data_IF_553814567571
#
_entry.id   IF_553814567571
#
_cell.length_a   1.000
_cell.length_b   1.000
_cell.length_c   1.000
_cell.angle_alpha   90.00
_cell.angle_beta   90.00
_cell.angle_gamma   90.00
#
_symmetry.space_group_name_H-M   'P 1'
#
loop_
_entity.id
_entity.type
_entity.pdbx_description
1 polymer ?
#
# COMPACT_ATOMS: atom_id res chain seq x y z
N UNK A 1 -24.32 -3.93 1.25
CA UNK A 1 -23.00 -4.36 1.58
C UNK A 1 -22.63 -5.06 2.77
N UNK A 2 -21.95 -6.12 2.47
CA UNK A 2 -21.42 -7.35 3.69
C UNK A 2 -20.48 -6.55 4.22
N UNK A 3 -20.28 -6.70 5.55
CA UNK A 3 -18.84 -6.25 6.40
C UNK A 3 -18.78 -7.53 7.33
N UNK A 4 -17.52 -7.91 7.13
CA UNK A 4 -16.88 -8.90 8.34
C UNK A 4 -15.40 -8.27 8.89
N UNK A 5 -15.49 -9.02 9.80
CA UNK A 5 -14.34 -8.67 10.56
C UNK A 5 -13.22 -9.89 11.10
N UNK A 6 -11.87 -9.97 10.97
CA UNK A 6 -11.68 -10.65 11.63
C UNK A 6 -10.29 -10.70 12.41
N UNK A 7 -9.51 -11.19 13.20
CA UNK A 7 -8.60 -10.87 13.99
C UNK A 7 -7.59 -12.09 13.83
N UNK A 8 -6.26 -11.89 13.17
CA UNK A 8 -5.55 -12.70 12.86
C UNK A 8 -4.08 -12.90 13.37
N UNK A 9 -4.11 -13.66 14.10
CA UNK A 9 -2.58 -14.36 14.55
C UNK A 9 -1.53 -14.44 13.77
N UNK A 10 -0.67 -13.69 14.56
CA UNK A 10 0.80 -14.14 13.85
C UNK A 10 1.97 -14.04 15.06
N UNK A 11 2.85 -15.35 14.99
CA UNK A 11 4.27 -15.48 15.71
C UNK A 11 4.80 -13.99 15.63
N UNK A 12 5.04 -13.50 14.22
CA UNK A 12 5.81 -12.68 13.30
C UNK A 12 5.59 -11.24 14.45
N UNK A 13 4.59 -11.33 14.74
CA UNK A 13 4.38 -9.67 15.39
C UNK A 13 3.93 -9.97 16.77
N UNK A 14 4.08 -11.21 17.37
CA UNK A 14 3.40 -11.89 18.38
C UNK A 14 2.11 -10.98 19.05
N UNK A 15 1.21 -11.08 17.99
CA UNK A 15 -0.06 -10.73 18.29
C UNK A 15 -1.10 -10.70 17.21
N UNK A 16 -2.19 -10.78 17.49
CA UNK A 16 -3.55 -10.48 16.55
C UNK A 16 -3.44 -8.98 15.54
N UNK A 17 -3.26 -9.04 14.54
CA UNK A 17 -3.73 -8.14 13.38
C UNK A 17 -5.52 -8.18 13.09
N UNK A 18 -6.14 -6.99 13.23
CA UNK A 18 -7.43 -6.91 12.75
C UNK A 18 -7.43 -6.71 11.36
N UNK A 19 -8.50 -7.35 10.20
CA UNK A 19 -8.68 -7.23 9.11
C UNK A 19 -10.42 -7.01 9.14
N UNK A 20 -10.60 -5.68 7.92
CA UNK A 20 -12.32 -5.39 7.84
C UNK A 20 -12.68 -5.85 6.67
N UNK A 21 -13.39 -6.98 6.06
CA UNK A 21 -13.89 -6.93 4.87
C UNK A 21 -15.21 -6.32 4.58
N UNK A 22 -15.23 -5.99 3.47
CA UNK A 22 -16.43 -5.24 2.86
C UNK A 22 -16.80 -5.96 1.31
N UNK A 23 -17.54 -6.23 1.04
CA UNK A 23 -18.29 -6.83 -0.05
C UNK A 23 -18.65 -8.63 0.18
N UNK A 24 -19.16 -9.34 -0.95
CA UNK A 24 -19.50 -10.52 -0.85
C UNK A 24 -18.74 -11.07 -1.91
N UNK A 25 -18.48 -10.66 -3.54
CA UNK A 25 -17.35 -11.22 -4.82
C UNK A 25 -17.21 -10.08 -5.06
N UNK A 26 -16.09 -10.18 -5.97
CA UNK A 26 -15.34 -9.55 -7.08
C UNK A 26 -13.81 -9.63 -6.79
N UNK A 27 -13.34 -9.10 -7.40
CA UNK A 27 -11.22 -9.05 -7.25
C UNK A 27 -10.99 -8.17 -6.02
N UNK A 28 -9.91 -8.95 -5.30
CA UNK A 28 -9.67 -8.67 -3.75
C UNK A 28 -8.90 -7.51 -4.01
N UNK A 29 -9.38 -6.89 -3.14
CA UNK A 29 -8.23 -5.32 -2.93
C UNK A 29 -7.56 -5.45 -1.35
N UNK A 30 -6.39 -5.42 -1.63
CA UNK A 30 -6.07 -5.30 -0.04
C UNK A 30 -5.62 -3.60 0.13
N UNK A 31 -5.59 -2.93 1.30
CA UNK A 31 -5.80 -1.92 1.78
C UNK A 31 -5.37 -1.53 2.90
N UNK A 32 -3.83 -0.62 2.87
CA UNK A 32 -3.30 -0.11 3.47
C UNK A 32 -3.52 0.56 4.16
N UNK A 33 -3.61 0.83 5.63
CA UNK A 33 -4.38 2.06 6.33
C UNK A 33 -2.72 3.71 6.28
N UNK A 34 -3.79 4.69 6.39
CA UNK A 34 -2.34 5.66 6.62
C UNK A 34 -1.71 5.24 8.01
N UNK A 35 -0.89 6.41 7.81
CA UNK A 35 0.30 6.42 9.28
C UNK A 35 -0.45 5.97 10.99
N UNK A 36 0.23 5.21 10.93
CA UNK A 36 -0.89 4.46 12.68
C UNK A 36 -2.49 3.62 12.13
N UNK A 37 -2.68 3.97 11.23
CA UNK A 37 -4.55 3.53 10.99
C UNK A 37 -4.95 2.44 11.58
N UNK A 38 -6.01 2.09 11.48
CA UNK A 38 -6.81 0.62 11.74
C UNK A 38 -7.37 0.52 10.49
N UNK A 39 -8.06 -1.21 10.88
CA UNK A 39 -8.26 -0.90 9.78
C UNK A 39 -10.36 -0.82 9.12
N UNK A 40 -10.63 -0.06 10.22
CA UNK A 40 -11.85 0.69 9.86
C UNK A 40 -11.66 2.06 9.29
N UNK A 41 -10.53 2.16 9.50
CA UNK A 41 -10.15 3.67 8.72
C UNK A 41 -11.02 4.27 7.62
N UNK A 42 -11.12 3.47 6.60
CA UNK A 42 -11.01 3.57 5.18
C UNK A 42 -12.76 3.89 5.14
N UNK A 43 -13.53 2.72 6.29
CA UNK A 43 -14.94 3.04 6.26
C UNK A 43 -15.17 4.61 7.02
N UNK A 44 -14.41 4.61 7.96
CA UNK A 44 -14.78 5.86 9.10
C UNK A 44 -14.68 7.08 8.25
N UNK A 45 -13.42 7.57 7.10
CA UNK A 45 -12.93 8.42 6.72
C UNK A 45 -14.26 8.10 4.94
N UNK A 46 -14.88 7.21 5.21
CA UNK A 46 -16.12 7.61 3.72
C UNK A 46 -15.23 6.89 2.54
N UNK A 47 -13.98 6.16 2.42
CA UNK A 47 -13.46 6.02 1.60
C UNK A 47 -14.27 4.21 0.74
N UNK A 48 -14.95 3.81 1.47
CA UNK A 48 -15.79 2.48 1.29
C UNK A 48 -16.97 2.92 0.51
N UNK A 49 -17.56 3.83 1.34
CA UNK A 49 -18.70 4.92 0.40
C UNK A 49 -18.57 5.29 -1.05
N UNK A 50 -17.69 5.86 -1.37
CA UNK A 50 -17.37 6.23 -2.79
C UNK A 50 -17.30 4.78 -3.44
N UNK A 51 -17.03 3.63 -2.93
CA UNK A 51 -16.79 3.21 -4.08
C UNK A 51 -17.87 1.65 -4.00
N UNK A 52 -19.00 2.18 -3.25
CA UNK A 52 -20.16 1.29 -2.78
C UNK A 52 -20.54 0.44 -3.89
N UNK A 53 -21.18 1.02 -5.11
CA UNK A 53 -21.38 0.72 -6.27
C UNK A 53 -20.38 -0.76 -7.03
N UNK A 54 -19.11 -0.28 -6.85
CA UNK A 54 -18.26 -1.57 -7.40
C UNK A 54 -18.31 -2.71 -6.45
N UNK A 55 -18.51 -2.77 -4.69
CA UNK A 55 -18.62 -3.39 -3.97
C UNK A 55 -20.26 -4.26 -3.71
N UNK A 56 -20.99 -3.73 -3.98
CA UNK A 56 -22.71 -3.84 -3.71
C UNK A 56 -22.98 -4.93 -5.55
N UNK A 57 -22.16 -4.41 -6.27
CA UNK A 57 -22.17 -5.26 -7.78
C UNK A 57 -21.35 -5.95 -7.92
N UNK A 58 -20.36 -6.34 -6.76
CA UNK A 58 -19.52 -7.65 -7.06
C UNK A 58 -18.35 -7.30 -7.89
N UNK A 59 -18.18 -6.13 -8.19
CA UNK A 59 -16.77 -6.47 -8.90
C UNK A 59 -15.20 -6.41 -7.93
N UNK A 60 -15.51 -5.50 -6.70
CA UNK A 60 -14.15 -5.92 -6.13
C UNK A 60 -14.62 -6.21 -4.14
N UNK A 61 -13.63 -6.58 -3.89
CA UNK A 61 -14.12 -6.66 -2.49
C UNK A 61 -12.82 -6.49 -1.76
N UNK A 62 -12.55 -5.61 -1.13
CA UNK A 62 -12.24 -4.58 -0.09
C UNK A 62 -11.51 -5.49 1.00
N UNK A 63 -10.35 -5.73 1.46
CA UNK A 63 -9.59 -6.30 2.66
C UNK A 63 -8.77 -4.93 3.51
N UNK A 64 -9.36 -4.27 4.53
CA UNK A 64 -8.43 -3.30 5.17
C UNK A 64 -8.19 -3.78 6.37
N UNK A 65 -6.66 -3.84 6.18
CA UNK A 65 -5.80 -4.45 7.28
C UNK A 65 -5.59 -3.23 8.33
N UNK A 66 -4.94 -3.64 9.70
CA UNK A 66 -4.73 -2.97 10.53
C UNK A 66 -3.18 -2.30 10.25
N UNK A 67 -2.70 -1.28 10.37
CA UNK A 67 -0.83 -0.88 10.83
C UNK A 67 -0.29 -1.28 11.66
N UNK A 68 0.83 -1.23 11.41
CA UNK A 68 2.09 -2.24 12.78
C UNK A 68 3.14 -0.62 12.78
N UNK A 69 2.17 0.58 12.25
CA UNK A 69 3.22 1.42 12.29
C UNK A 69 4.16 1.73 13.30
N UNK A 70 3.03 1.95 14.53
CA UNK A 70 3.34 1.83 15.75
C UNK A 70 4.36 1.47 16.75
N UNK A 71 5.13 0.24 16.42
CA UNK A 71 5.91 -0.61 16.61
C UNK A 71 7.27 -0.66 15.74
N UNK A 72 7.02 0.25 14.70
CA UNK A 72 7.66 0.03 13.05
C UNK A 72 8.18 1.12 12.76
N UNK A 73 7.52 1.68 11.54
CA UNK A 73 7.71 3.24 11.11
C UNK A 73 7.78 4.61 11.69
N UNK A 74 6.74 4.42 12.74
CA UNK A 74 6.10 5.53 13.57
C UNK A 74 6.51 5.55 15.19
N UNK A 75 7.85 4.51 15.29
CA UNK A 75 8.57 4.14 16.66
C UNK A 75 9.58 4.99 16.53
N UNK A 76 9.87 6.35 16.97
CA UNK A 76 10.57 7.15 16.67
C UNK A 76 11.97 7.10 18.18
N UNK A 77 11.93 6.17 18.86
CA UNK A 77 13.00 5.52 20.18
C UNK A 77 13.58 4.55 19.34
N UNK A 78 13.55 3.97 18.47
CA UNK A 78 14.22 2.79 17.80
C UNK A 78 15.07 3.59 16.46
N UNK A 79 16.20 2.76 15.88
CA UNK A 79 16.96 3.23 14.12
C UNK A 79 16.19 2.94 13.41
N UNK A 80 16.43 3.75 12.35
CA UNK A 80 15.71 2.69 10.93
C UNK A 80 15.58 1.64 10.24
N UNK A 81 16.40 1.08 11.02
CA UNK A 81 17.28 -0.74 11.07
C UNK A 81 15.81 -1.07 11.76
N UNK A 82 16.40 -0.91 12.96
CA UNK A 82 15.46 -1.56 13.54
C UNK A 82 13.89 -1.59 13.06
N UNK A 83 13.22 -0.10 13.88
CA UNK A 83 12.03 -0.19 12.38
C UNK A 83 11.94 -1.21 11.41
N UNK A 84 13.16 -1.19 10.52
CA UNK A 84 12.92 -1.62 9.09
C UNK A 84 12.83 -3.56 9.06
N UNK A 85 12.96 -4.23 10.52
CA UNK A 85 13.63 -5.32 10.99
C UNK A 85 12.32 -5.53 11.14
N UNK A 86 11.92 -4.93 12.54
CA UNK A 86 10.32 -5.25 12.81
C UNK A 86 9.16 -4.98 11.59
N UNK A 87 9.28 -4.12 10.92
CA UNK A 87 8.41 -3.85 9.58
C UNK A 87 8.34 -5.69 9.15
N UNK A 88 9.71 -6.58 8.38
CA UNK A 88 9.50 -7.87 8.43
C UNK A 88 8.71 -8.96 9.00
N UNK A 89 8.48 -8.74 10.25
CA UNK A 89 6.71 -8.89 11.34
C UNK A 89 5.74 -8.89 10.64
N UNK A 90 5.22 -7.36 10.32
CA UNK A 90 4.41 -6.85 9.64
C UNK A 90 4.29 -7.89 8.22
N UNK A 91 5.24 -7.93 7.43
CA UNK A 91 4.98 -8.37 5.65
C UNK A 91 4.75 -9.82 6.20
N UNK A 92 5.50 -10.89 7.24
CA UNK A 92 5.26 -12.19 7.35
C UNK A 92 3.53 -12.22 7.82
N UNK A 93 2.88 -11.20 8.61
CA UNK A 93 1.76 -11.23 8.80
C UNK A 93 0.80 -11.26 7.41
N UNK A 94 1.35 -9.99 6.84
CA UNK A 94 0.17 -10.14 5.58
C UNK A 94 0.50 -11.15 4.63
N UNK A 95 1.63 -11.55 4.56
CA UNK A 95 1.64 -13.26 3.29
C UNK A 95 1.56 -14.17 4.21
N UNK A 96 1.42 -14.70 4.82
CA UNK A 96 1.47 -15.67 5.97
C UNK A 96 0.07 -15.63 6.47
N UNK A 97 -0.46 -15.25 6.65
CA UNK A 97 -1.89 -15.10 7.76
C UNK A 97 -3.24 -14.44 6.91
N UNK A 98 -2.74 -12.78 6.14
CA UNK A 98 -3.84 -12.49 5.41
C UNK A 98 -4.25 -12.40 4.24
N UNK A 99 -3.10 -13.04 3.50
CA UNK A 99 -3.13 -13.31 1.93
C UNK A 99 -4.52 -14.74 2.45
N UNK A 100 -3.37 -16.02 2.53
CA UNK A 100 -4.06 -17.21 2.76
C UNK A 100 -5.79 -17.08 3.17
N UNK A 101 -5.83 -16.19 3.97
CA UNK A 101 -7.40 -16.29 4.74
C UNK A 101 -8.13 -15.68 3.59
N UNK A 102 -7.48 -14.43 2.46
CA UNK A 102 -8.32 -13.91 1.49
C UNK A 102 -8.58 -14.72 0.29
N UNK A 103 -7.75 -15.77 0.31
CA UNK A 103 -7.53 -16.66 -0.84
C UNK A 103 -9.17 -17.80 -0.34
N UNK A 104 -8.79 -17.86 0.72
CA UNK A 104 -9.79 -18.92 1.49
C UNK A 104 -11.56 -18.10 1.36
N UNK A 105 -11.42 -16.71 1.49
CA UNK A 105 -12.60 -16.00 1.69
C UNK A 105 -13.27 -15.90 0.44
N UNK A 106 -12.04 -15.88 -0.93
CA UNK A 106 -12.58 -15.49 -2.17
C UNK A 106 -12.99 -16.88 -2.97
N UNK A 107 -12.52 -18.27 -2.36
CA UNK A 107 -12.85 -19.32 -2.67
C UNK A 107 -11.78 -20.05 -3.76
N UNK A 108 -10.33 -19.41 -3.52
CA UNK A 108 -9.07 -19.82 -4.21
C UNK A 108 -7.97 -18.24 -4.10
N UNK A 109 -6.59 -19.01 -4.72
CA UNK A 109 -5.84 -18.05 -5.49
C UNK A 109 -6.01 -16.88 -6.33
N UNK A 110 -5.99 -15.42 -5.88
CA UNK A 110 -6.22 -14.64 -7.19
C UNK A 110 -5.39 -13.42 -6.80
N UNK A 111 -4.92 -12.45 -8.09
CA UNK A 111 -4.44 -11.30 -8.57
C UNK A 111 -4.98 -10.53 -7.13
N UNK A 112 -4.47 -10.20 -6.36
CA UNK A 112 -4.67 -9.15 -5.11
C UNK A 112 -4.25 -7.83 -5.54
N UNK A 113 -5.30 -6.40 -5.97
CA UNK A 113 -5.04 -5.31 -5.99
C UNK A 113 -4.39 -4.46 -4.27
N UNK A 114 -3.83 -4.31 -4.82
CA UNK A 114 -3.05 -3.09 -3.39
C UNK A 114 -3.45 -2.00 -3.37
N UNK A 115 -3.62 -1.20 -2.35
CA UNK A 115 -4.51 0.22 -2.26
C UNK A 115 -3.86 0.59 -1.42
N UNK A 116 -3.60 2.50 -1.00
CA UNK A 116 -3.50 3.06 0.32
C UNK A 116 -3.41 4.12 -0.40
N UNK A 117 -2.79 4.75 1.00
CA UNK A 117 -3.00 6.83 1.17
C UNK A 117 -1.78 6.65 1.87
N UNK A 118 -0.82 8.03 1.96
CA UNK A 118 0.21 8.42 2.73
C UNK A 118 1.37 7.26 2.73
N UNK A 119 1.68 6.44 3.65
CA UNK A 119 2.16 5.58 4.10
C UNK A 119 1.92 4.34 3.81
N UNK A 120 -0.17 4.11 3.45
CA UNK A 120 -0.57 2.96 3.09
C UNK A 120 -0.01 2.58 1.55
N UNK A 121 0.06 4.01 0.73
CA UNK A 121 0.66 3.82 -0.74
C UNK A 121 2.30 3.43 -0.44
N UNK A 122 2.87 3.43 0.30
CA UNK A 122 4.49 3.30 0.28
C UNK A 122 3.99 1.82 0.59
N UNK A 123 3.33 1.07 1.29
CA UNK A 123 3.03 -0.60 1.25
C UNK A 123 2.40 -1.05 0.29
N UNK A 124 0.98 -0.42 -0.42
CA UNK A 124 0.76 -0.80 -1.55
C UNK A 124 1.84 -1.08 -2.41
N UNK A 125 2.89 -0.37 -2.84
CA UNK A 125 3.91 0.15 -3.76
C UNK A 125 5.26 -0.96 -3.03
N UNK A 126 5.36 -1.26 -2.13
CA UNK A 126 6.55 -1.96 -1.67
C UNK A 126 6.06 -3.44 -2.09
N UNK A 127 4.86 -3.79 -1.35
CA UNK A 127 4.63 -5.05 -1.36
C UNK A 127 4.57 -6.02 -3.30
N UNK A 128 3.71 -4.85 -4.15
CA UNK A 128 3.91 -5.18 -5.35
C UNK A 128 5.18 -5.51 -6.00
N UNK A 129 5.86 -4.69 -5.51
CA UNK A 129 7.02 -5.21 -5.87
C UNK A 129 8.41 -6.14 -5.41
N UNK A 130 7.86 -6.33 -4.00
CA UNK A 130 8.72 -7.58 -3.44
C UNK A 130 7.75 -8.69 -3.89
N UNK A 131 6.63 -8.67 -4.01
CA UNK A 131 5.50 -9.78 -4.84
C UNK A 131 4.43 -9.89 -5.74
N UNK A 132 5.22 -9.35 -6.93
CA UNK A 132 4.67 -9.25 -7.88
C UNK A 132 3.15 -10.64 -8.40
N UNK A 133 3.98 -11.84 -7.78
CA UNK A 133 3.41 -13.01 -8.27
C UNK A 133 2.31 -12.77 -7.10
N UNK A 134 1.74 -12.43 -6.25
CA UNK A 134 0.43 -11.96 -5.42
C UNK A 134 -0.22 -10.79 -5.66
N UNK A 135 0.72 -9.87 -5.95
CA UNK A 135 0.06 -8.15 -5.77
C UNK A 135 0.71 -7.44 -7.04
N UNK A 136 0.17 -8.61 -8.46
CA UNK A 136 0.55 -7.78 -9.62
C UNK A 136 0.21 -5.82 -10.09
N UNK A 137 -0.41 -5.36 -9.32
CA UNK A 137 -1.23 -3.59 -9.37
C UNK A 137 -1.09 -2.96 -8.28
N UNK A 138 -0.71 -2.26 -8.13
CA UNK A 138 -0.75 -1.03 -6.69
C UNK A 138 -1.44 -0.08 -7.59
N UNK A 139 -2.26 0.80 -6.36
CA UNK A 139 -3.01 2.05 -6.80
C UNK A 139 -2.80 2.81 -5.08
N UNK A 140 -1.72 3.91 -5.64
CA UNK A 140 -0.91 4.80 -4.37
C UNK A 140 -1.40 5.73 -4.48
N UNK A 141 -1.70 6.31 -3.60
CA UNK A 141 -2.00 7.43 -3.08
C UNK A 141 -1.24 8.90 -2.29
N UNK A 142 -0.86 9.71 -2.94
CA UNK A 142 0.09 10.46 -2.04
C UNK A 142 0.83 9.53 -1.11
N UNK A 143 1.71 8.45 -1.97
CA UNK A 143 2.63 8.18 -1.40
C UNK A 143 4.12 9.10 -0.75
N UNK A 144 4.85 8.19 0.50
CA UNK A 144 6.43 8.62 0.16
C UNK A 144 6.85 7.28 0.58
N UNK A 145 7.80 7.16 -0.65
CA UNK A 145 8.55 5.96 -1.07
C UNK A 145 9.73 5.64 -0.55
N UNK A 146 10.00 7.06 0.37
CA UNK A 146 11.54 6.65 1.37
C UNK A 146 11.42 7.02 2.92
N UNK A 147 10.91 6.33 3.19
CA UNK A 147 10.54 6.55 5.08
C UNK A 147 11.35 6.95 6.03
N UNK A 148 13.42 6.98 5.25
CA UNK A 148 14.41 7.40 6.15
C UNK A 148 13.84 9.19 6.16
N UNK A 149 13.26 9.34 5.46
CA UNK A 149 12.72 10.98 5.44
C UNK A 149 12.04 11.63 6.31
N UNK A 150 11.15 10.48 6.97
CA UNK A 150 10.27 10.27 7.73
C UNK A 150 10.94 10.40 9.43
N UNK A 151 11.31 11.32 9.84
CA UNK A 151 11.84 11.37 11.16
C UNK A 151 13.13 10.03 11.27
N UNK A 152 13.75 9.71 10.34
CA UNK A 152 14.98 9.00 10.31
C UNK A 152 15.86 9.12 11.07
N UNK A 153 16.86 8.00 11.85
CA UNK A 153 17.91 8.39 12.64
C UNK A 153 18.61 7.01 12.57
N UNK A 154 20.08 6.91 12.97
CA UNK A 154 20.83 5.67 13.04
C UNK A 154 21.16 5.07 11.67
N UNK A 155 21.96 4.66 10.96
CA UNK A 155 22.47 3.47 10.25
C UNK A 155 21.10 3.00 9.30
N UNK A 156 21.46 2.72 8.44
CA UNK A 156 20.93 2.13 7.40
C UNK A 156 21.19 0.97 6.64
N UNK A 157 20.65 0.06 7.10
CA UNK A 157 21.66 -1.59 6.72
C UNK A 157 20.38 -2.33 5.54
N UNK A 158 20.77 -3.35 5.73
CA UNK A 158 19.91 -4.28 4.74
C UNK A 158 18.62 -4.34 4.83
N UNK A 159 17.59 -4.24 5.98
CA UNK A 159 16.41 -4.44 6.51
C UNK A 159 15.79 -2.97 5.68
N UNK A 160 16.89 -1.81 6.16
CA UNK A 160 15.98 -0.44 5.86
C UNK A 160 15.97 -0.62 3.91
N UNK A 161 17.66 -0.75 3.63
CA UNK A 161 17.69 -0.73 1.92
C UNK A 161 16.76 -1.68 1.52
N UNK A 162 15.80 -3.08 1.43
CA UNK A 162 15.00 -4.12 0.91
C UNK A 162 13.74 -3.44 1.63
N UNK A 163 13.64 -2.34 2.61
CA UNK A 163 12.39 -1.59 2.48
C UNK A 163 12.33 -0.15 1.48
N UNK A 164 13.07 -0.05 1.04
CA UNK A 164 12.95 1.35 0.62
C UNK A 164 13.18 1.03 -1.20
N UNK A 165 12.21 0.74 -1.38
CA UNK A 165 12.16 0.74 -3.32
C UNK A 165 12.36 1.85 -4.01
N UNK A 166 12.81 2.79 -4.28
CA UNK A 166 13.61 3.96 -5.02
C UNK A 166 15.01 3.08 -4.78
N UNK A 167 15.72 2.55 -3.29
CA UNK A 167 17.05 2.34 -3.06
C UNK A 167 17.49 0.74 -4.41
N UNK A 168 16.62 -0.26 -3.85
CA UNK A 168 16.80 -1.72 -4.40
C UNK A 168 15.96 -1.47 -5.67
N UNK A 169 15.70 -0.80 -6.50
CA UNK A 169 15.30 -0.97 -7.73
C UNK A 169 16.66 -0.35 -8.34
N UNK A 170 16.85 0.75 -7.68
CA UNK A 170 17.66 1.52 -8.41
C UNK A 170 18.94 0.53 -9.22
N UNK A 171 19.18 -0.47 -7.75
CA UNK A 171 20.77 -0.99 -8.06
C UNK A 171 19.75 -2.55 -8.70
N UNK A 172 19.33 -2.89 -9.01
CA UNK A 172 18.29 -4.02 -9.74
C UNK A 172 18.10 -4.09 -11.14
N UNK A 173 18.85 -5.55 -11.77
CA UNK A 173 19.28 -5.91 -12.93
C UNK A 173 18.66 -7.23 -12.97
N UNK A 174 19.17 -7.94 -14.33
CA UNK A 174 18.42 -9.14 -14.62
C UNK A 174 17.41 -9.46 -14.71
N UNK A 175 17.05 -11.04 -14.41
CA UNK A 175 15.98 -11.79 -14.68
C UNK A 175 14.68 -11.23 -13.63
N UNK A 176 15.08 -10.74 -12.19
CA UNK A 176 14.02 -10.06 -11.38
C UNK A 176 13.35 -8.86 -12.37
N UNK A 177 14.66 -8.23 -12.53
CA UNK A 177 13.95 -6.73 -13.09
C UNK A 177 13.06 -7.32 -14.18
N UNK A 178 12.95 -8.19 -14.94
CA UNK A 178 12.47 -8.74 -16.35
C UNK A 178 11.29 -9.33 -15.93
N UNK A 179 11.15 -9.88 -15.32
CA UNK A 179 10.22 -10.30 -14.19
C UNK A 179 8.94 -9.21 -13.90
N UNK A 180 9.16 -8.39 -13.01
CA UNK A 180 8.70 -7.05 -12.40
C UNK A 180 8.47 -6.56 -13.47
N UNK A 181 9.36 -6.40 -14.90
CA UNK A 181 8.65 -5.64 -16.20
C UNK A 181 7.12 -5.70 -16.62
N UNK A 182 7.37 -7.25 -16.84
CA UNK A 182 6.56 -8.00 -17.11
C UNK A 182 5.21 -8.03 -16.50
N UNK A 183 5.30 -8.51 -15.00
CA UNK A 183 4.09 -8.39 -13.92
C UNK A 183 3.57 -7.32 -13.44
N UNK A 184 4.21 -6.51 -12.99
CA UNK A 184 3.68 -5.33 -12.23
C UNK A 184 3.28 -4.03 -12.93
N UNK A 185 1.92 -3.18 -12.39
CA UNK A 185 1.86 -2.20 -12.91
C UNK A 185 1.29 -1.30 -11.83
N UNK A 186 2.01 -0.18 -11.51
CA UNK A 186 2.00 0.63 -10.53
C UNK A 186 0.98 2.48 -11.15
N UNK A 187 0.27 2.50 -10.39
CA UNK A 187 -1.00 4.45 -10.59
C UNK A 187 0.13 4.67 -9.48
N UNK A 188 1.02 5.90 -9.66
CA UNK A 188 0.92 6.52 -8.47
C UNK A 188 0.24 7.98 -8.80
N UNK A 189 -0.98 7.97 -7.67
CA UNK A 189 -1.64 9.01 -7.78
C UNK A 189 -1.53 10.45 -6.46
N UNK A 190 -1.10 11.86 -6.80
CA UNK A 190 -0.39 12.60 -5.87
C UNK A 190 -1.47 13.82 -6.57
N UNK A 191 -1.80 14.82 -4.81
CA UNK A 191 -2.33 15.61 -5.40
C UNK A 191 -0.63 17.13 -5.17
N UNK A 192 -1.12 18.00 -5.28
CA UNK A 192 -0.10 19.47 -5.62
C UNK A 192 -0.41 20.44 -4.59
N UNK A 193 -1.23 20.21 -3.76
CA UNK A 193 -2.03 21.62 -2.69
C UNK A 193 -1.36 20.99 -1.23
N UNK A 194 -2.28 21.74 -0.26
CA UNK A 194 -1.72 21.73 1.23
C UNK A 194 -1.20 20.24 1.41
N UNK A 195 -0.21 19.90 2.10
CA UNK A 195 0.20 19.20 2.79
C UNK A 195 1.51 18.03 1.97
N UNK A 196 1.20 18.30 0.75
CA UNK A 196 1.50 16.76 -0.29
C UNK A 196 2.78 17.21 -0.38
N UNK A 197 3.38 18.84 -0.23
CA UNK A 197 5.14 19.48 -0.40
C UNK A 197 5.41 19.26 1.24
N UNK A 198 4.57 19.54 2.24
CA UNK A 198 5.65 19.28 3.73
C UNK A 198 5.23 18.53 4.24
N UNK A 199 4.91 16.86 3.77
CA UNK A 199 4.91 15.67 3.92
C UNK A 199 5.72 15.25 3.43
N UNK A 200 6.49 15.23 2.34
CA UNK A 200 7.15 15.14 1.37
C UNK A 200 6.38 14.20 -0.08
N UNK A 201 5.47 14.03 0.28
CA UNK A 201 4.67 12.77 -0.57
C UNK A 201 4.48 13.33 -2.33
N UNK A 202 4.49 15.01 -2.50
CA UNK A 202 4.57 14.85 -3.62
C UNK A 202 6.19 15.23 -4.06
N UNK A 203 6.89 15.24 -3.50
CA UNK A 203 8.47 14.82 -4.13
C UNK A 203 8.86 13.80 -4.67
N UNK A 204 8.26 12.40 -3.71
CA UNK A 204 8.55 11.42 -3.38
C UNK A 204 8.29 10.61 -4.43
N UNK A 205 6.80 10.84 -4.65
CA UNK A 205 5.75 10.69 -6.09
C UNK A 205 6.73 10.62 -6.96
N UNK A 206 7.09 12.16 -7.45
CA UNK A 206 7.68 12.25 -8.60
C UNK A 206 8.98 11.51 -8.49
N UNK A 207 9.56 11.49 -7.57
CA UNK A 207 11.03 10.55 -7.90
C UNK A 207 11.02 9.35 -7.81
N UNK A 208 10.33 8.60 -7.35
CA UNK A 208 9.84 7.29 -7.16
C UNK A 208 9.23 6.79 -9.01
N UNK A 209 8.20 8.22 -9.41
CA UNK A 209 7.98 7.40 -10.94
C UNK A 209 9.28 7.77 -11.74
N UNK A 210 10.04 8.57 -11.80
CA UNK A 210 12.00 8.82 -12.40
C UNK A 210 12.50 7.25 -11.89
N UNK A 211 12.47 6.82 -10.89
CA UNK A 211 13.28 5.61 -10.74
C UNK A 211 12.73 4.42 -11.52
N UNK A 212 11.24 4.44 -11.18
CA UNK A 212 10.29 3.27 -12.09
C UNK A 212 10.87 3.32 -13.82
N UNK A 213 10.68 4.80 -14.14
CA UNK A 213 10.68 5.15 -15.89
C UNK A 213 12.10 4.47 -16.09
N UNK A 214 12.92 4.86 -15.17
CA UNK A 214 14.32 4.71 -15.74
C UNK A 214 14.52 2.94 -15.43
N UNK A 215 14.09 1.97 -15.03
CA UNK A 215 13.89 0.77 -14.87
C UNK A 215 12.85 -0.39 -15.89
N UNK A 216 11.93 0.74 -16.19
CA UNK A 216 11.43 0.77 -17.36
C UNK A 216 10.19 -0.14 -16.83
N UNK A 217 10.18 -0.10 -15.18
CA UNK A 217 8.38 -0.78 -14.56
C UNK A 217 7.47 -0.05 -15.31
N UNK A 218 6.53 -0.91 -15.72
CA UNK A 218 5.10 -0.09 -16.45
C UNK A 218 4.45 0.42 -15.20
N UNK A 219 4.20 1.72 -15.24
CA UNK A 219 3.56 2.22 -14.41
C UNK A 219 2.98 3.69 -14.91
N UNK A 220 2.00 4.53 -14.08
CA UNK A 220 1.46 5.48 -14.30
C UNK A 220 1.76 6.35 -13.57
N UNK A 221 1.97 8.05 -13.54
CA UNK A 221 1.80 9.12 -13.05
C UNK A 221 1.37 10.04 -12.32
N UNK A 222 0.10 10.29 -12.21
CA UNK A 222 -1.15 11.07 -11.76
C UNK A 222 -1.02 12.28 -10.66
N UNK A 223 -0.65 12.88 -11.31
CA UNK A 223 -0.46 14.52 -10.31
C UNK A 223 -2.15 15.44 -10.62
N UNK A 224 -2.80 15.62 -9.59
CA UNK A 224 -4.14 16.47 -9.09
C UNK A 224 -3.93 17.80 -9.26
N UNK A 225 -4.67 19.04 -9.24
CA UNK A 225 -4.31 20.04 -9.34
C UNK A 225 -3.81 20.69 -7.70
N UNK A 226 -3.59 21.79 -8.11
CA UNK A 226 -2.68 22.57 -6.50
C UNK A 226 -3.97 23.03 -5.79
N UNK A 227 -5.41 22.64 -5.72
CA UNK A 227 -6.48 22.61 -4.89
C UNK A 227 -6.57 21.14 -4.32
N UNK A 228 -5.69 20.50 -4.42
CA UNK A 228 -5.49 18.73 -4.20
C UNK A 228 -4.95 18.55 -3.01
N UNK A 229 -5.58 18.40 -1.70
CA UNK A 229 -4.75 18.03 -0.47
C UNK A 229 -3.95 17.09 -0.18
N UNK A 230 -3.48 16.66 0.75
CA UNK A 230 -2.90 15.61 2.02
C UNK A 230 -4.09 15.18 2.51
N UNK A 231 -5.54 14.58 2.09
CA UNK A 231 -6.64 14.67 3.11
C UNK A 231 -7.70 13.78 2.56
N UNK A 232 -8.29 13.18 3.23
CA UNK A 232 -9.68 12.46 2.98
C UNK A 232 -10.26 12.55 1.81
N UNK A 233 -10.73 14.40 2.01
CA UNK A 233 -12.07 14.43 0.92
C UNK A 233 -11.47 14.25 -0.38
N UNK A 234 -9.95 14.37 -0.68
CA UNK A 234 -9.34 14.35 -1.72
C UNK A 234 -8.84 12.46 -2.50
N UNK A 235 -8.30 12.00 -1.02
CA UNK A 235 -8.17 10.76 -1.92
C UNK A 235 -9.50 9.61 -2.05
N UNK A 236 -10.96 9.85 -1.47
CA UNK A 236 -12.43 10.12 -1.72
C UNK A 236 -12.47 10.34 -2.85
N UNK A 237 -11.56 11.06 -3.61
CA UNK A 237 -12.38 11.17 -5.31
C UNK A 237 -10.95 10.47 -5.91
N UNK A 238 -9.83 10.39 -5.33
CA UNK A 238 -9.06 9.58 -6.25
C UNK A 238 -9.25 8.36 -6.06
N UNK A 239 -9.69 7.78 -5.29
CA UNK A 239 -9.99 6.19 -4.94
C UNK A 239 -11.18 5.93 -6.06
N UNK A 240 -11.96 6.95 -5.98
CA UNK A 240 -13.49 6.71 -6.53
C UNK A 240 -13.09 7.10 -8.08
N UNK A 241 -12.30 7.56 -8.88
CA UNK A 241 -11.66 7.72 -10.03
C UNK A 241 -10.87 6.62 -10.28
N UNK A 242 -10.22 6.25 -9.82
CA UNK A 242 -9.09 5.22 -10.02
C UNK A 242 -9.41 4.18 -10.36
N UNK A 243 -10.10 3.33 -9.17
CA UNK A 243 -10.74 2.27 -8.69
C UNK A 243 -11.59 1.35 -9.58
N UNK A 244 -11.88 2.12 -10.53
CA UNK A 244 -13.03 1.44 -11.51
C UNK A 244 -11.92 0.60 -12.65
N UNK A 245 -10.71 1.28 -12.51
CA UNK A 245 -9.77 0.68 -13.67
C UNK A 245 -9.17 -0.70 -13.52
N UNK A 246 -9.62 -1.02 -12.26
CA UNK A 246 -9.03 -2.42 -11.47
C UNK A 246 -10.12 -3.41 -11.48
N UNK A 247 -11.20 -2.85 -11.76
CA UNK A 247 -12.31 -3.86 -11.13
C UNK A 247 -12.47 -4.93 -11.86
N UNK A 248 -12.08 -4.58 -13.29
CA UNK A 248 -12.51 -6.14 -14.12
C UNK A 248 -11.54 -7.58 -14.35
#
# INVERSE_FOLDING_TARGET
MRRSTVDLWSPAIGAAGSVVAYGHWGRPVLVFPHEMGRAEDFESFGMVDVVADLIDGGRVKLYCVESYDRETWSNRDIPLEERARRHGGYESWILDQVVPWIFDDCGGPADILTTGTSIGAYHAANFALKRADLFPQALCMSGIYDLSALYGWGERGDAMYFNTPPDYLANMSGDHLDWLRSRVFLLLVCGQGMWEDTTGALVSTKAFGGVLADKGIPHEVDLWGYDVAHDWPWWRREFAHHLPRFAD
#
